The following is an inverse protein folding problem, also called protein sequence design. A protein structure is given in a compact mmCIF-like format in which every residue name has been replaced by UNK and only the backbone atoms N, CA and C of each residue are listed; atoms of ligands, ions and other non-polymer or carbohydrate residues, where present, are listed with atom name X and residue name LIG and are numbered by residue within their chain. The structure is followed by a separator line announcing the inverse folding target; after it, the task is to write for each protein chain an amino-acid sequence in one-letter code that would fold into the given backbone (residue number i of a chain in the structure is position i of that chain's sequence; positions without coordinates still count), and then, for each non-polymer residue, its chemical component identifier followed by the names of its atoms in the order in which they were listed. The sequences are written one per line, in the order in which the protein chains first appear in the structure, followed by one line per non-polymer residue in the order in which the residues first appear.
data_IF_533250605656
#
_entry.id   IF_533250605656
#
_cell.length_a   1.000
_cell.length_b   1.000
_cell.length_c   1.000
_cell.angle_alpha   90.00
_cell.angle_beta   90.00
_cell.angle_gamma   90.00
#
_symmetry.space_group_name_H-M   'P 1'
#
loop_
_entity.id
_entity.type
_entity.pdbx_description
1 polymer ?
#
# COMPACT_ATOMS: atom_id res chain seq x y z
N UNK A 1 -29.59 12.04 -0.52
CA UNK A 1 -28.19 12.11 -1.54
C UNK A 1 -26.96 11.69 -1.02
N UNK A 2 -26.30 11.59 -2.14
CA UNK A 2 -24.71 10.78 -1.98
C UNK A 2 -23.51 11.95 -1.51
N UNK A 3 -22.88 12.26 -0.72
CA UNK A 3 -21.53 12.80 -0.70
C UNK A 3 -20.30 12.23 -1.09
N UNK A 4 -19.72 12.56 -1.92
CA UNK A 4 -18.52 11.96 -2.79
C UNK A 4 -17.55 12.74 -2.16
N UNK A 5 -16.22 12.61 -1.54
CA UNK A 5 -15.15 13.41 -1.00
C UNK A 5 -13.91 12.91 -2.16
N UNK A 6 -13.61 13.28 -3.52
CA UNK A 6 -12.46 12.27 -3.59
C UNK A 6 -10.86 13.15 -3.65
N UNK A 7 -9.97 12.72 -3.50
CA UNK A 7 -8.53 12.88 -3.07
C UNK A 7 -7.68 12.89 -4.45
N UNK A 8 -6.98 13.55 -5.43
CA UNK A 8 -5.92 13.44 -6.41
C UNK A 8 -5.18 12.26 -5.80
N UNK A 9 -5.04 11.49 -6.71
CA UNK A 9 -3.63 11.10 -6.44
C UNK A 9 -2.45 11.44 -7.56
N UNK A 10 -1.19 11.55 -7.29
CA UNK A 10 0.22 11.99 -7.94
C UNK A 10 0.61 10.29 -8.21
N UNK A 11 1.62 10.81 -8.65
CA UNK A 11 2.14 9.69 -9.36
C UNK A 11 1.55 9.27 -10.53
N UNK A 12 2.03 7.90 -11.26
CA UNK A 12 1.71 7.40 -12.70
C UNK A 12 1.38 5.67 -12.17
N UNK A 13 0.61 5.16 -10.90
CA UNK A 13 0.83 3.91 -10.58
C UNK A 13 -0.24 3.08 -11.41
N UNK A 14 0.16 2.00 -12.00
CA UNK A 14 -0.86 1.29 -13.19
C UNK A 14 -2.06 0.63 -12.12
N UNK A 15 -3.22 0.27 -12.81
CA UNK A 15 -4.19 -0.09 -11.67
C UNK A 15 -4.71 -1.28 -12.89
N UNK A 16 -5.23 -2.08 -12.22
CA UNK A 16 -6.28 -3.01 -12.38
C UNK A 16 -7.30 -2.29 -12.87
N UNK A 17 -8.72 -2.87 -13.72
CA UNK A 17 -10.00 -2.24 -12.99
C UNK A 17 -10.63 -2.60 -11.97
N UNK A 18 -10.98 -1.47 -11.15
CA UNK A 18 -10.94 -1.48 -9.75
C UNK A 18 -13.25 -1.22 -9.48
N UNK A 19 -13.46 -2.07 -8.42
CA UNK A 19 -14.70 -1.43 -8.13
C UNK A 19 -14.97 -1.07 -6.62
N UNK A 20 -16.58 -0.14 -6.73
CA UNK A 20 -16.22 0.00 -4.88
C UNK A 20 -16.52 -0.82 -3.57
N UNK A 21 -15.73 -0.72 -2.94
CA UNK A 21 -15.27 -1.44 -1.94
C UNK A 21 -16.07 -0.57 -0.39
N UNK A 22 -17.08 -1.21 0.12
CA UNK A 22 -18.05 -0.61 1.26
C UNK A 22 -17.23 -1.07 2.77
N UNK A 23 -17.48 -0.79 3.60
CA UNK A 23 -17.01 -0.83 4.80
C UNK A 23 -17.81 0.01 5.89
N UNK A 24 -19.13 -0.59 6.24
CA UNK A 24 -20.24 0.46 7.33
C UNK A 24 -21.04 0.86 5.72
N UNK A 25 -21.36 2.33 6.38
CA UNK A 25 -21.84 3.17 5.80
C UNK A 25 -20.70 3.64 4.70
N UNK A 26 -20.19 3.49 4.49
CA UNK A 26 -18.94 4.19 3.23
C UNK A 26 -18.67 3.40 2.49
N UNK A 27 -18.21 3.23 1.28
CA UNK A 27 -17.89 2.96 0.05
C UNK A 27 -16.79 3.85 -0.90
N UNK A 28 -15.66 3.04 -0.59
CA UNK A 28 -14.27 3.68 -1.13
C UNK A 28 -14.05 3.32 -2.41
N UNK A 29 -13.80 3.98 -3.32
CA UNK A 29 -12.83 3.89 -4.73
C UNK A 29 -12.32 4.26 -5.06
N UNK A 30 -11.45 3.67 -5.87
CA UNK A 30 -10.30 3.85 -6.83
C UNK A 30 -10.73 4.79 -8.33
N UNK A 31 -10.20 5.97 -9.00
CA UNK A 31 -10.80 6.44 -9.67
C UNK A 31 -9.82 5.88 -11.13
N UNK A 32 -9.51 5.06 -11.93
CA UNK A 32 -8.90 4.30 -12.71
C UNK A 32 -9.27 5.73 -14.36
N UNK A 33 -8.03 5.86 -14.60
CA UNK A 33 -7.79 6.48 -16.20
C UNK A 33 -6.72 6.01 -17.08
N UNK A 34 -7.13 5.52 -18.24
CA UNK A 34 -6.47 5.18 -18.83
C UNK A 34 -5.49 4.08 -18.19
N UNK A 35 -5.72 3.07 -17.55
CA UNK A 35 -5.11 2.25 -16.48
C UNK A 35 -4.37 3.14 -14.91
N UNK A 36 -4.44 4.29 -14.78
CA UNK A 36 -3.69 4.75 -14.07
C UNK A 36 -4.17 5.61 -13.08
N UNK A 37 -3.92 5.18 -11.62
CA UNK A 37 -4.96 6.03 -10.40
C UNK A 37 -4.60 7.41 -10.56
N UNK A 38 -6.04 7.87 -10.52
CA UNK A 38 -6.01 9.56 -10.76
C UNK A 38 -7.21 10.47 -9.61
N UNK A 39 -7.52 9.53 -8.63
CA UNK A 39 -8.37 9.79 -7.91
C UNK A 39 -8.38 8.90 -6.42
N UNK A 40 -7.97 8.88 -5.15
CA UNK A 40 -9.08 7.93 -4.57
C UNK A 40 -10.91 8.55 -4.13
N UNK A 41 -11.33 7.89 -3.12
CA UNK A 41 -12.92 8.60 -2.75
C UNK A 41 -13.57 8.23 -2.01
N UNK A 42 -14.19 8.19 -1.32
CA UNK A 42 -14.91 8.04 -0.36
C UNK A 42 -16.32 8.83 -0.51
N UNK A 43 -17.55 7.64 -0.82
CA UNK A 43 -18.19 8.30 -0.79
C UNK A 43 -19.59 7.61 0.52
N UNK A 44 -20.27 8.62 1.07
CA UNK A 44 -21.57 8.65 2.07
C UNK A 44 -22.65 8.69 1.55
N UNK A 45 -23.58 7.16 1.36
CA UNK A 45 -24.86 7.41 0.68
C UNK A 45 -25.80 7.82 1.70
N UNK A 46 -26.70 8.01 1.73
CA UNK A 46 -28.26 8.65 2.59
C UNK A 46 -28.02 9.92 2.73
N UNK A 47 -27.26 10.73 2.61
CA UNK A 47 -26.70 11.94 3.79
C UNK A 47 -27.89 13.14 2.90
N UNK A 48 -28.36 13.57 4.49
CA UNK A 48 -29.61 14.25 3.98
C UNK A 48 -29.11 15.57 3.74
N UNK A 49 -30.39 16.24 2.51
CA UNK A 49 -30.00 17.43 1.88
C UNK A 49 -29.54 18.68 2.76
N UNK A 50 -30.03 18.81 3.75
CA UNK A 50 -29.63 19.83 4.93
C UNK A 50 -27.91 20.00 4.73
N UNK A 51 -26.99 18.46 4.53
CA UNK A 51 -25.93 18.88 4.67
C UNK A 51 -25.29 19.97 3.59
N UNK A 52 -26.09 20.13 2.47
CA UNK A 52 -25.69 20.57 1.22
C UNK A 52 -24.86 21.86 1.16
N UNK A 53 -23.87 22.67 0.92
CA UNK A 53 -23.31 23.63 0.75
C UNK A 53 -24.77 24.73 0.19
N UNK A 54 -25.07 25.14 1.37
CA UNK A 54 -26.06 26.74 1.05
C UNK A 54 -25.12 27.84 0.91
N UNK A 55 -25.98 28.57 -0.50
CA UNK A 55 -25.44 30.50 -0.54
C UNK A 55 -26.47 30.94 0.17
N UNK A 56 -26.12 31.86 1.47
CA UNK A 56 -26.84 32.56 2.00
C UNK A 56 -26.25 33.91 1.35
N UNK A 57 -27.25 34.87 0.74
CA UNK A 57 -26.72 36.23 0.30
C UNK A 57 -27.24 37.07 1.44
N UNK A 58 -26.33 37.96 2.14
CA UNK A 58 -27.04 39.18 3.25
C UNK A 58 -26.48 40.29 2.94
N UNK A 59 -27.34 41.03 1.92
CA UNK A 59 -27.07 42.68 1.83
C UNK A 59 -26.43 43.26 2.68
N UNK A 60 -26.69 42.95 3.80
CA UNK A 60 -26.31 44.05 4.93
C UNK A 60 -25.06 43.99 6.12
N UNK A 61 -24.05 43.08 5.01
CA UNK A 61 -22.82 42.62 5.15
C UNK A 61 -21.80 43.20 4.56
N UNK A 62 -20.34 43.53 4.79
CA UNK A 62 -19.55 43.74 3.78
C UNK A 62 -19.65 42.43 2.90
N UNK A 63 -19.77 41.47 3.63
CA UNK A 63 -19.43 39.57 2.66
C UNK A 63 -20.75 39.60 2.34
N UNK A 64 -21.18 40.07 0.75
CA UNK A 64 -22.61 39.92 0.73
C UNK A 64 -23.34 38.43 0.32
N UNK A 65 -22.09 37.57 0.37
CA UNK A 65 -22.32 36.20 -0.42
C UNK A 65 -21.42 35.53 0.55
N UNK A 66 -21.63 34.53 1.20
CA UNK A 66 -21.43 32.84 2.06
C UNK A 66 -21.88 31.53 1.94
N UNK A 67 -20.67 30.87 2.08
CA UNK A 67 -21.04 29.46 1.36
C UNK A 67 -20.81 28.86 2.76
N UNK A 68 -22.15 28.27 3.34
CA UNK A 68 -22.44 27.42 4.24
C UNK A 68 -22.37 26.19 4.30
N UNK A 69 -21.16 25.77 4.61
CA UNK A 69 -20.78 24.08 4.32
C UNK A 69 -21.03 23.04 5.66
N UNK A 70 -22.12 22.57 5.63
CA UNK A 70 -22.61 21.93 7.02
C UNK A 70 -21.83 20.17 7.21
N UNK A 71 -21.77 19.91 8.26
CA UNK A 71 -20.60 18.12 8.16
C UNK A 71 -19.55 18.32 8.17
N UNK A 72 -18.66 16.92 8.73
CA UNK A 72 -17.55 17.16 8.79
C UNK A 72 -17.22 15.85 7.95
N UNK A 73 -18.02 15.82 6.76
CA UNK A 73 -17.85 14.73 5.76
C UNK A 73 -16.36 14.76 4.91
N UNK A 74 -15.72 15.91 5.15
CA UNK A 74 -14.67 15.74 4.56
C UNK A 74 -13.38 15.55 5.21
N UNK A 75 -13.31 16.13 6.33
CA UNK A 75 -12.69 15.50 7.62
C UNK A 75 -12.60 14.17 7.69
N UNK A 76 -13.78 13.73 7.87
CA UNK A 76 -14.28 11.80 8.24
C UNK A 76 -13.29 11.33 7.05
N UNK A 77 -13.81 11.79 5.20
CA UNK A 77 -12.91 10.89 4.46
C UNK A 77 -11.40 10.95 3.79
N UNK A 78 -10.93 12.36 4.69
CA UNK A 78 -9.28 12.99 5.04
C UNK A 78 -8.62 11.82 5.81
N UNK A 79 -9.52 11.60 7.09
CA UNK A 79 -8.69 10.67 8.42
C UNK A 79 -8.69 9.40 7.20
N UNK A 80 -10.25 8.77 6.98
CA UNK A 80 -10.16 7.21 6.26
C UNK A 80 -9.79 7.16 5.28
N UNK A 81 -8.98 8.40 4.58
CA UNK A 81 -7.75 8.25 3.34
C UNK A 81 -6.09 8.15 3.89
N UNK A 82 -6.35 9.06 4.83
CA UNK A 82 -5.03 8.69 5.81
C UNK A 82 -4.79 7.60 6.15
N UNK A 83 -6.05 7.00 7.19
CA UNK A 83 -5.31 5.47 7.74
C UNK A 83 -5.56 4.55 6.69
N UNK A 84 -6.00 4.64 5.52
CA UNK A 84 -5.93 4.00 4.47
C UNK A 84 -4.39 3.85 3.79
N UNK A 85 -3.76 5.26 3.60
CA UNK A 85 -2.60 5.20 3.15
C UNK A 85 -1.17 4.81 4.24
N UNK A 86 -1.60 5.01 5.46
CA UNK A 86 -0.90 4.39 6.32
C UNK A 86 -0.84 2.85 6.55
N UNK A 87 -2.08 1.95 6.01
CA UNK A 87 -2.07 1.04 6.10
C UNK A 87 -0.85 0.82 5.01
N UNK A 88 -1.10 1.39 3.27
CA UNK A 88 -0.18 1.07 2.08
C UNK A 88 1.40 1.58 2.44
N UNK A 89 1.47 2.54 2.72
CA UNK A 89 2.70 3.09 3.28
C UNK A 89 3.37 1.97 3.27
N UNK A 90 3.79 1.36 3.73
CA UNK A 90 4.92 -0.04 3.74
C UNK A 90 4.91 -0.78 2.56
N UNK A 91 3.96 -0.91 1.53
CA UNK A 91 4.18 -1.72 0.15
C UNK A 91 4.17 -0.81 -1.19
N UNK A 92 3.22 0.29 -1.36
CA UNK A 92 2.99 1.40 -2.11
C UNK A 92 3.27 2.97 -1.36
N UNK A 93 4.07 3.45 -1.98
CA UNK A 93 3.42 5.52 -1.75
C UNK A 93 2.83 6.22 -2.88
N UNK A 94 2.01 6.50 -2.34
CA UNK A 94 0.69 7.16 -3.34
C UNK A 94 0.89 9.00 -2.81
N UNK A 95 1.21 9.36 -3.56
CA UNK A 95 1.27 10.78 -3.27
C UNK A 95 -0.24 11.41 -3.44
N UNK A 96 -1.32 11.39 -2.13
CA UNK A 96 -2.34 12.10 -1.94
C UNK A 96 -2.29 13.29 -1.61
N UNK A 97 -3.07 14.07 -2.85
CA UNK A 97 -3.48 15.48 -2.60
C UNK A 97 -4.31 16.02 -1.47
N UNK A 98 -4.23 15.67 -0.21
CA UNK A 98 -5.50 16.41 0.78
C UNK A 98 -5.85 17.98 0.94
N UNK A 99 -4.88 18.88 0.05
CA UNK A 99 -5.34 20.07 -0.27
C UNK A 99 -6.40 19.96 -1.00
N UNK A 100 -6.01 19.19 -2.21
CA UNK A 100 -6.56 19.60 -3.45
C UNK A 100 -8.15 18.27 -3.35
N UNK A 101 -8.68 18.20 -2.05
CA UNK A 101 -9.64 17.36 -2.25
C UNK A 101 -11.20 18.29 -2.67
N UNK A 102 -11.93 17.11 -3.79
CA UNK A 102 -12.54 17.61 -4.12
C UNK A 102 -13.94 17.01 -3.60
N UNK A 103 -15.23 17.60 -3.88
CA UNK A 103 -16.41 17.68 -2.67
C UNK A 103 -17.60 17.61 -3.85
N UNK A 104 -18.47 16.42 -4.43
CA UNK A 104 -19.33 16.50 -5.01
C UNK A 104 -20.88 15.72 -4.63
N UNK A 105 -22.02 16.28 -4.69
CA UNK A 105 -23.50 15.92 -3.92
C UNK A 105 -23.85 15.69 -5.44
N UNK A 106 -24.48 14.37 -5.35
CA UNK A 106 -25.26 13.35 -6.56
C UNK A 106 -26.52 13.49 -5.78
N UNK A 107 -27.22 14.13 -6.83
CA UNK A 107 -29.10 13.61 -6.33
C UNK A 107 -29.00 12.18 -6.83
N UNK A 108 -29.93 11.88 -5.87
CA UNK A 108 -30.24 10.08 -5.29
C UNK A 108 -32.24 10.19 -6.15
N UNK A 109 -32.49 11.38 -6.31
CA UNK A 109 -33.63 11.68 -7.03
C UNK A 109 -33.67 13.13 -7.72
N UNK A 110 -35.27 13.22 -8.57
CA UNK A 110 -35.34 14.41 -9.93
C UNK A 110 -35.41 15.60 -8.75
N UNK A 111 -36.45 15.24 -7.43
CA UNK A 111 -36.18 16.01 -6.76
C UNK A 111 -35.14 17.16 -5.90
N UNK A 112 -34.69 16.16 -5.33
CA UNK A 112 -33.15 16.59 -4.86
C UNK A 112 -31.70 17.15 -6.18
N UNK A 113 -32.22 17.11 -7.17
CA UNK A 113 -31.57 17.55 -8.51
C UNK A 113 -31.49 19.08 -8.48
N UNK A 114 -33.04 19.26 -8.42
CA UNK A 114 -32.88 21.21 -8.78
C UNK A 114 -32.99 22.06 -7.43
N UNK A 115 -31.88 21.04 -6.25
CA UNK A 115 -31.21 22.15 -5.21
C UNK A 115 -29.77 22.35 -5.02
N UNK A 116 -29.09 21.34 -6.14
CA UNK A 116 -27.63 21.67 -5.84
C UNK A 116 -27.38 22.10 -6.84
N UNK A 117 -26.62 23.68 -6.25
CA UNK A 117 -26.16 24.67 -7.06
C UNK A 117 -24.56 24.43 -7.87
N UNK A 118 -24.15 23.30 -7.02
CA UNK A 118 -22.83 23.73 -7.84
C UNK A 118 -22.39 22.36 -8.30
N UNK A 119 -21.76 21.78 -8.69
CA UNK A 119 -21.68 20.40 -9.60
C UNK A 119 -19.95 19.85 -9.59
N UNK A 120 -19.51 20.69 -9.81
CA UNK A 120 -18.23 20.28 -9.63
C UNK A 120 -16.98 20.97 -9.81
N UNK A 121 -15.70 21.14 -9.24
CA UNK A 121 -14.21 21.69 -9.45
C UNK A 121 -12.98 20.76 -9.46
N UNK A 122 -11.80 21.28 -9.96
CA UNK A 122 -10.87 20.82 -10.35
C UNK A 122 -9.64 21.19 -10.58
N UNK A 123 -8.59 20.70 -9.79
CA UNK A 123 -7.32 21.37 -10.06
C UNK A 123 -6.21 19.88 -10.54
N UNK A 124 -5.21 20.19 -11.18
CA UNK A 124 -4.18 19.18 -12.16
C UNK A 124 -2.68 19.60 -11.10
N UNK A 125 -1.84 18.31 -10.91
CA UNK A 125 -0.98 18.59 -10.80
C UNK A 125 -0.11 17.18 -11.46
N UNK A 126 0.73 17.04 -12.68
CA UNK A 126 1.26 15.78 -13.25
C UNK A 126 2.19 15.49 -12.80
N UNK A 127 2.36 13.96 -12.54
CA UNK A 127 3.25 13.34 -11.47
C UNK A 127 3.89 11.94 -12.88
N UNK A 128 4.95 11.64 -11.96
CA UNK A 128 6.09 10.49 -12.31
C UNK A 128 5.57 9.16 -12.68
N UNK A 129 6.22 8.52 -13.37
CA UNK A 129 5.55 6.94 -14.01
C UNK A 129 6.46 5.90 -13.18
N UNK A 130 5.75 5.39 -12.77
CA UNK A 130 5.88 4.14 -11.99
C UNK A 130 5.93 3.09 -12.70
N UNK A 131 6.86 2.12 -12.87
CA UNK A 131 6.72 0.70 -13.89
C UNK A 131 6.48 -0.31 -13.06
N UNK A 132 4.77 -0.91 -12.69
CA UNK A 132 4.19 -2.09 -12.21
C UNK A 132 2.94 -1.83 -12.36
N UNK A 133 1.70 -2.61 -13.01
CA UNK A 133 0.74 -3.03 -12.68
C UNK A 133 0.06 -3.65 -11.58
N UNK A 134 -0.27 -2.98 -10.54
CA UNK A 134 -0.67 -3.81 -8.79
C UNK A 134 -2.17 -4.41 -9.52
N UNK A 135 -2.03 -4.78 -8.34
CA UNK A 135 -3.37 -5.94 -8.27
C UNK A 135 -4.25 -5.19 -7.08
N UNK A 136 -5.40 -5.28 -7.84
CA UNK A 136 -6.62 -4.27 -7.02
C UNK A 136 -7.03 -4.85 -5.07
N UNK A 137 -6.60 -6.14 -5.55
CA UNK A 137 -7.10 -6.71 -4.19
C UNK A 137 -6.51 -6.05 -2.97
N UNK A 138 -5.12 -5.94 -3.53
CA UNK A 138 -4.43 -5.16 -2.10
C UNK A 138 -5.03 -3.46 -1.58
N UNK A 139 -5.50 -2.86 -2.47
CA UNK A 139 -5.72 -1.71 -2.64
C UNK A 139 -7.38 -2.17 -1.63
N UNK A 140 -8.26 -2.98 -2.34
CA UNK A 140 -9.56 -3.32 -1.83
C UNK A 140 -9.78 -3.55 -0.72
N UNK A 141 -8.80 -4.91 -0.41
CA UNK A 141 -8.45 -5.19 1.26
C UNK A 141 -8.55 -3.80 2.60
N UNK A 142 -7.00 -3.53 1.60
CA UNK A 142 -6.66 -2.32 2.44
C UNK A 142 -8.15 -1.31 2.82
N UNK A 143 -8.86 -0.93 2.13
CA UNK A 143 -10.12 -0.29 2.29
C UNK A 143 -11.13 -0.46 3.49
N UNK A 144 -10.81 -2.20 3.74
CA UNK A 144 -11.53 -2.94 4.98
C UNK A 144 -11.15 -2.82 5.78
N UNK A 145 -9.57 -2.51 5.70
CA UNK A 145 -8.38 -2.42 7.26
C UNK A 145 -8.48 -0.93 7.46
N UNK A 146 -9.56 0.02 7.37
CA UNK A 146 -9.10 1.84 7.39
C UNK A 146 -8.76 1.73 8.69
N UNK A 147 -10.24 0.85 9.48
CA UNK A 147 -10.35 1.20 10.79
C UNK A 147 -9.01 1.09 12.02
N UNK A 148 -8.09 0.02 11.41
CA UNK A 148 -7.35 0.29 11.73
C UNK A 148 -5.75 0.97 11.62
N UNK A 149 -5.99 1.51 10.17
CA UNK A 149 -4.94 2.21 10.11
C UNK A 149 -4.94 3.91 10.72
N UNK A 150 -6.26 3.97 11.56
CA UNK A 150 -6.20 5.30 12.46
C UNK A 150 -4.76 5.19 13.13
N UNK A 151 -4.98 4.54 14.01
CA UNK A 151 -3.36 4.78 14.43
C UNK A 151 -2.65 4.42 14.00
N UNK A 152 -1.92 4.21 13.01
CA UNK A 152 -0.79 4.47 12.34
C UNK A 152 -1.02 5.93 11.58
N UNK A 153 -1.82 6.61 11.50
CA UNK A 153 -1.63 7.58 10.69
C UNK A 153 -0.13 8.75 11.38
N UNK A 154 -0.15 8.81 12.47
CA UNK A 154 0.62 9.79 12.99
C UNK A 154 2.15 8.79 13.32
N UNK A 155 2.15 7.55 13.17
CA UNK A 155 3.23 6.66 12.99
C UNK A 155 3.52 6.71 12.13
N UNK A 156 3.03 6.24 10.75
CA UNK A 156 3.61 5.81 9.44
C UNK A 156 3.83 7.16 8.74
N UNK A 157 3.35 8.23 9.09
CA UNK A 157 3.60 9.93 8.69
C UNK A 157 5.34 10.22 8.46
N UNK A 158 6.03 9.71 9.57
CA UNK A 158 7.90 9.99 9.25
C UNK A 158 8.23 8.78 8.19
N UNK A 159 7.52 7.37 8.27
CA UNK A 159 7.72 6.38 7.16
C UNK A 159 7.91 6.99 6.14
N UNK A 160 6.86 7.50 5.29
CA UNK A 160 5.71 8.07 4.17
C UNK A 160 7.04 9.10 3.50
N UNK A 161 7.41 9.99 4.99
CA UNK A 161 8.40 11.31 4.48
C UNK A 161 9.72 10.94 4.24
N UNK A 162 10.11 9.49 4.59
CA UNK A 162 11.73 8.91 4.61
C UNK A 162 11.26 7.99 3.38
N UNK A 163 10.58 7.37 2.97
CA UNK A 163 10.23 7.06 1.41
C UNK A 163 10.23 7.78 0.57
N UNK A 164 9.86 8.93 0.56
CA UNK A 164 9.33 10.10 -0.64
C UNK A 164 10.91 10.57 -0.49
N UNK A 165 11.93 10.73 0.74
CA UNK A 165 13.03 11.45 0.47
C UNK A 165 14.06 10.64 -0.07
N UNK A 166 13.60 8.76 -0.02
CA UNK A 166 14.72 8.47 -0.93
C UNK A 166 14.51 8.06 -2.49
N UNK A 167 12.97 8.26 -2.61
CA UNK A 167 12.69 8.55 -4.46
C UNK A 167 12.95 9.94 -4.47
N UNK A 168 13.27 11.00 -4.11
CA UNK A 168 14.26 12.09 -4.65
C UNK A 168 15.16 11.82 -3.80
N UNK A 169 15.73 10.99 -4.20
CA UNK A 169 17.56 10.87 -3.78
C UNK A 169 18.20 11.51 -2.82
N UNK A 170 17.47 11.82 -1.67
CA UNK A 170 17.69 12.55 -0.39
C UNK A 170 18.17 12.14 0.86
N UNK A 171 18.77 10.72 0.80
CA UNK A 171 19.00 9.88 1.96
C UNK A 171 19.27 10.17 3.38
N UNK A 172 19.67 11.86 3.30
CA UNK A 172 19.91 12.36 4.68
C UNK A 172 18.59 12.87 5.52
N UNK A 173 18.15 13.27 4.57
CA UNK A 173 16.03 13.25 5.17
C UNK A 173 15.62 11.73 5.08
N UNK A 174 15.86 10.96 4.50
CA UNK A 174 14.97 9.72 4.87
C UNK A 174 15.60 8.71 5.81
N UNK A 175 17.04 9.28 5.97
CA UNK A 175 17.49 8.70 6.97
C UNK A 175 17.15 9.38 8.59
N UNK A 176 17.00 10.40 8.73
CA UNK A 176 16.25 11.52 9.52
C UNK A 176 14.86 10.81 10.14
N UNK A 177 14.16 11.11 9.18
CA UNK A 177 12.58 10.41 8.66
C UNK A 177 12.60 8.91 9.36
N UNK A 178 13.40 8.09 8.62
CA UNK A 178 13.14 6.82 9.00
C UNK A 178 13.92 6.81 11.01
N UNK A 179 15.10 7.10 11.45
CA UNK A 179 14.69 7.43 12.75
C UNK A 179 13.66 8.31 13.38
N UNK A 180 13.61 9.21 13.03
CA UNK A 180 12.15 9.61 13.60
C UNK A 180 10.85 8.93 13.71
N UNK A 181 10.75 8.24 12.84
CA UNK A 181 9.88 6.82 13.13
C UNK A 181 10.31 6.20 14.31
N UNK A 182 11.30 5.24 14.76
CA UNK A 182 11.84 4.58 15.71
C UNK A 182 11.71 5.71 16.95
N UNK A 183 12.21 6.54 16.67
CA UNK A 183 11.56 7.61 17.84
C UNK A 183 10.24 7.88 18.48
N UNK A 184 8.89 7.88 17.60
CA UNK A 184 7.84 7.75 17.75
C UNK A 184 7.31 6.54 18.12
N UNK A 185 7.73 5.50 17.85
CA UNK A 185 7.62 4.07 17.79
C UNK A 185 7.64 3.43 19.15
N UNK A 186 9.07 4.18 20.02
CA UNK A 186 9.88 3.27 20.95
C UNK A 186 10.56 4.31 22.19
N UNK A 187 9.63 5.42 21.95
CA UNK A 187 9.57 6.85 22.74
C UNK A 187 11.63 7.18 22.64
N UNK A 188 12.42 7.24 22.15
CA UNK A 188 14.05 7.15 21.95
C UNK A 188 14.04 8.41 22.38
N UNK A 189 15.12 8.31 23.67
CA UNK A 189 15.54 9.66 24.41
C UNK A 189 16.76 10.43 23.17
N UNK A 190 16.86 11.77 23.71
CA UNK A 190 17.99 12.31 23.09
C UNK A 190 19.35 12.01 23.09
N UNK A 191 19.57 11.76 24.65
CA UNK A 191 21.18 11.62 25.34
C UNK A 191 21.53 10.10 24.40
N UNK A 192 22.27 9.77 23.92
CA UNK A 192 23.12 8.74 22.72
C UNK A 192 22.98 7.47 23.72
N UNK A 193 23.73 8.01 25.06
CA UNK A 193 23.54 6.70 25.64
C UNK A 193 22.78 5.82 25.90
N UNK A 194 21.67 6.77 26.01
CA UNK A 194 20.03 6.68 26.64
C UNK A 194 19.37 5.98 25.57
N UNK A 195 19.46 6.65 24.43
CA UNK A 195 18.99 6.30 22.97
C UNK A 195 19.35 4.60 22.58
N UNK A 196 20.21 4.47 22.60
CA UNK A 196 21.59 2.73 22.19
C UNK A 196 20.78 1.80 23.72
N UNK A 197 20.57 2.78 24.79
CA UNK A 197 19.94 1.22 25.56
C UNK A 197 18.31 1.58 25.59
N UNK A 198 17.79 2.07 24.90
CA UNK A 198 16.02 2.18 25.19
C UNK A 198 16.13 1.10 23.59
N UNK A 199 16.40 1.57 22.97
CA UNK A 199 16.85 0.84 21.02
C UNK A 199 16.96 -0.84 21.59
N UNK A 200 17.86 -0.95 22.56
CA UNK A 200 18.86 -2.49 22.59
C UNK A 200 18.06 -3.05 23.74
N UNK A 201 17.02 -2.44 24.19
CA UNK A 201 16.07 -3.39 25.03
C UNK A 201 14.86 -3.52 24.21
N UNK A 202 14.64 -2.87 23.16
CA UNK A 202 13.24 -3.43 22.35
C UNK A 202 13.71 -4.36 21.84
N UNK A 203 13.06 -5.51 22.06
CA UNK A 203 13.57 -6.82 21.15
C UNK A 203 12.89 -6.91 19.59
N UNK A 204 11.60 -6.12 19.26
CA UNK A 204 11.28 -5.99 18.24
C UNK A 204 11.98 -5.29 17.19
N UNK A 205 12.66 -4.46 17.67
CA UNK A 205 13.42 -3.44 17.23
C UNK A 205 14.92 -4.66 16.78
N UNK A 206 15.84 -5.20 17.77
CA UNK A 206 16.83 -5.94 17.81
C UNK A 206 16.53 -6.85 16.66
N UNK A 207 15.42 -7.60 16.80
CA UNK A 207 15.17 -8.72 15.85
C UNK A 207 15.09 -8.43 14.21
N UNK A 208 14.36 -7.05 13.74
CA UNK A 208 14.25 -6.40 12.63
C UNK A 208 15.91 -6.21 12.23
N UNK A 209 16.33 -5.35 13.22
CA UNK A 209 17.75 -5.20 12.88
C UNK A 209 18.95 -6.01 12.49
N UNK A 210 19.27 -7.66 13.48
CA UNK A 210 19.64 -8.81 12.92
C UNK A 210 19.05 -9.63 11.52
N UNK A 211 17.60 -9.37 11.40
CA UNK A 211 16.98 -9.63 9.60
C UNK A 211 17.20 -8.65 8.56
N UNK A 212 17.31 -7.18 8.98
CA UNK A 212 17.78 -6.49 8.20
C UNK A 212 19.58 -6.44 7.92
N UNK A 213 20.18 -6.96 8.67
CA UNK A 213 21.83 -7.44 8.23
C UNK A 213 21.96 -8.39 7.83
N UNK A 214 21.69 -9.05 8.18
CA UNK A 214 21.41 -11.03 7.13
C UNK A 214 20.72 -10.41 5.68
N UNK A 215 20.29 -9.62 5.38
CA UNK A 215 19.53 -9.80 3.96
C UNK A 215 20.54 -8.88 3.64
N UNK A 216 20.90 -7.83 3.99
CA UNK A 216 22.32 -6.78 3.44
C UNK A 216 23.49 -8.01 3.32
N UNK A 217 24.04 -8.44 3.83
CA UNK A 217 25.14 -9.36 3.75
C UNK A 217 24.95 -10.52 2.32
N UNK A 218 23.18 -11.00 2.04
CA UNK A 218 23.31 -11.59 1.11
C UNK A 218 23.20 -10.91 -0.21
N UNK A 219 23.64 -9.94 -0.54
CA UNK A 219 23.61 -8.65 -1.35
C UNK A 219 25.11 -8.59 -1.77
N UNK A 220 25.69 -9.32 -3.35
CA UNK A 220 26.87 -8.49 -3.58
C UNK A 220 27.56 -7.61 -3.64
N UNK A 221 26.64 -6.57 -4.22
CA UNK A 221 27.34 -5.29 -4.41
C UNK A 221 26.73 -4.24 -3.14
N UNK A 222 26.73 -4.27 -2.27
CA UNK A 222 26.45 -3.75 -1.25
C UNK A 222 27.51 -2.66 -0.40
N UNK A 223 27.88 -1.68 -0.64
CA UNK A 223 29.18 -0.72 -0.59
C UNK A 223 29.57 -0.70 0.52
N UNK A 224 29.30 -1.19 1.95
CA UNK A 224 29.27 -0.44 2.93
C UNK A 224 30.44 -0.91 4.21
N UNK A 225 31.73 -0.65 3.68
CA UNK A 225 32.74 -0.86 4.62
C UNK A 225 32.46 -0.95 6.32
N UNK A 226 31.34 0.16 6.84
CA UNK A 226 31.67 0.37 8.18
C UNK A 226 30.35 -0.64 8.72
N UNK A 227 29.05 -0.66 7.93
CA UNK A 227 28.43 -1.14 8.87
C UNK A 227 28.53 -2.60 8.01
N UNK A 228 29.39 -3.51 7.25
CA UNK A 228 29.73 -5.10 6.99
C UNK A 228 30.37 -5.19 7.90
N UNK A 229 31.51 -4.30 8.43
CA UNK A 229 32.47 -4.64 9.24
C UNK A 229 31.71 -4.93 10.82
N UNK A 230 30.25 -4.10 11.19
CA UNK A 230 29.70 -4.72 12.42
C UNK A 230 28.72 -5.65 11.87
N UNK A 231 28.20 -5.95 10.49
CA UNK A 231 27.56 -6.91 10.03
C UNK A 231 28.16 -8.33 10.33
N UNK A 232 29.75 -8.70 9.74
CA UNK A 232 30.74 -9.48 10.07
C UNK A 232 30.71 -10.34 11.21
N UNK A 233 30.13 -9.77 12.10
CA UNK A 233 30.63 -10.30 14.05
C UNK A 233 29.19 -10.04 14.42
N UNK A 234 27.99 -11.18 14.26
CA UNK A 234 26.64 -11.50 14.50
C UNK A 234 26.44 -11.01 16.51
N UNK A 235 27.40 -10.74 17.11
CA UNK A 235 27.60 -10.67 18.37
C UNK A 235 27.70 -9.04 18.98
N UNK A 236 27.58 -8.16 18.14
CA UNK A 236 27.60 -6.55 18.35
C UNK A 236 26.44 -5.87 18.07
N UNK A 237 24.80 -6.01 18.53
CA UNK A 237 23.81 -5.53 17.74
C UNK A 237 23.91 -4.13 18.62
N UNK A 238 24.51 -4.28 20.24
CA UNK A 238 24.87 -3.06 20.88
C UNK A 238 25.35 -2.21 20.26
N UNK A 239 26.76 -2.06 19.38
CA UNK A 239 27.81 -1.25 18.96
C UNK A 239 26.67 -1.05 17.25
N UNK A 240 25.87 -1.61 16.58
CA UNK A 240 25.32 -0.82 15.93
C UNK A 240 24.59 -0.03 15.93
N UNK A 241 23.85 -0.21 16.57
CA UNK A 241 22.59 0.40 17.20
C UNK A 241 23.47 1.77 17.53
N UNK A 242 24.43 1.72 18.32
CA UNK A 242 25.26 2.57 18.53
C UNK A 242 25.97 3.62 17.48
N UNK A 243 26.42 2.85 16.67
CA UNK A 243 26.59 3.58 14.94
C UNK A 243 25.43 4.77 14.31
N UNK A 244 24.26 3.80 14.48
CA UNK A 244 22.79 4.27 14.12
C UNK A 244 22.74 5.62 14.80
N UNK A 245 22.66 5.52 15.99
CA UNK A 245 22.07 6.95 16.62
C UNK A 245 22.91 7.71 16.75
N UNK A 246 24.83 7.48 16.55
CA UNK A 246 25.59 8.25 16.57
C UNK A 246 26.03 9.38 15.08
N UNK A 247 25.26 8.42 13.87
CA UNK A 247 25.11 9.08 12.84
C UNK A 247 23.50 9.73 12.40
N UNK A 248 22.84 9.50 12.82
CA UNK A 248 21.62 10.21 12.84
C UNK A 248 22.16 11.80 13.64
N UNK A 249 23.01 11.58 15.17
CA UNK A 249 23.05 12.65 15.30
C UNK A 249 24.18 14.02 15.04
N UNK A 250 25.20 12.95 13.99
CA UNK A 250 25.83 13.73 13.32
C UNK A 250 25.13 14.37 11.59
N UNK A 251 24.35 13.63 11.26
CA UNK A 251 23.34 14.09 9.92
C UNK A 251 23.00 15.22 10.42
N UNK A 252 21.61 15.17 11.77
CA UNK A 252 21.08 16.02 11.84
C UNK A 252 22.00 17.28 12.40
N UNK A 253 22.94 17.42 13.15
CA UNK A 253 23.74 18.82 13.28
C UNK A 253 24.65 19.39 12.45
N UNK A 254 24.20 20.21 11.57
CA UNK A 254 25.61 20.57 10.44
C UNK A 254 26.00 21.95 11.46
N UNK A 255 26.84 22.42 11.72
CA UNK A 255 28.39 22.90 11.87
C UNK A 255 28.78 23.20 10.53
N UNK A 256 28.79 24.92 10.13
CA UNK A 256 29.94 25.11 9.64
C UNK A 256 31.18 25.04 10.52
N UNK A 257 31.13 25.30 11.54
CA UNK A 257 32.72 24.97 12.28
C UNK A 257 32.95 23.83 12.64
N UNK A 258 32.35 22.50 12.34
CA UNK A 258 33.25 21.20 11.65
C UNK A 258 33.89 20.88 10.75
N UNK A 259 35.19 20.79 11.02
CA UNK A 259 35.45 20.62 9.27
C UNK A 259 34.78 19.02 8.88
N UNK A 260 34.65 18.16 9.63
CA UNK A 260 33.99 16.65 9.10
C UNK A 260 32.36 16.64 9.01
N UNK A 261 31.91 17.98 8.96
CA UNK A 261 30.06 17.97 8.94
C UNK A 261 29.73 17.37 7.25
N UNK A 262 28.59 16.69 6.84
CA UNK A 262 28.41 16.50 5.71
C UNK A 262 28.00 17.31 4.84
N UNK A 263 28.03 17.26 2.89
CA UNK A 263 27.99 18.04 2.42
C UNK A 263 26.64 18.02 1.85
N UNK A 264 25.62 19.31 2.11
CA UNK A 264 24.73 19.26 0.93
C UNK A 264 24.50 18.85 -0.36
N UNK A 265 25.56 18.63 -0.93
CA UNK A 265 25.99 18.29 -2.45
C UNK A 265 26.39 17.11 -2.84
N UNK A 266 26.51 16.88 -1.65
CA UNK A 266 27.25 14.87 -1.74
C UNK A 266 26.48 13.72 -0.67
N UNK A 267 25.06 14.51 -0.49
CA UNK A 267 24.31 13.33 0.17
C UNK A 267 24.43 11.71 -0.51
N UNK A 268 24.05 11.21 -1.47
CA UNK A 268 24.53 10.75 -1.74
C UNK A 268 25.35 9.37 -1.14
N UNK A 269 26.55 9.66 -0.85
CA UNK A 269 27.44 9.14 0.24
C UNK A 269 26.67 7.96 1.42
N UNK A 270 25.44 8.74 1.83
CA UNK A 270 24.43 8.21 3.08
C UNK A 270 23.52 7.29 2.43
N UNK A 271 23.51 6.89 1.09
CA UNK A 271 22.36 6.12 0.57
C UNK A 271 22.30 5.06 0.85
N UNK A 272 23.33 4.14 1.46
CA UNK A 272 22.92 2.34 1.83
C UNK A 272 22.78 2.76 3.32
N UNK A 273 23.09 3.74 4.16
CA UNK A 273 22.73 3.42 5.41
C UNK A 273 21.46 4.32 5.85
N UNK A 274 20.74 5.12 4.78
CA UNK A 274 19.13 5.11 4.53
C UNK A 274 18.68 3.66 4.37
N UNK A 275 18.69 3.24 3.44
CA UNK A 275 18.52 2.04 2.69
C UNK A 275 18.12 1.02 3.99
N UNK A 276 19.58 1.10 4.80
CA UNK A 276 19.70 -0.14 5.64
C UNK A 276 17.95 0.19 6.84
N UNK A 277 18.74 1.41 7.31
CA UNK A 277 17.47 2.20 8.36
C UNK A 277 16.03 1.73 7.94
N UNK A 278 16.07 2.28 6.44
CA UNK A 278 14.57 1.51 5.86
C UNK A 278 14.09 0.68 5.83
N UNK A 279 15.26 -0.65 5.37
CA UNK A 279 14.62 -2.56 5.57
C UNK A 279 14.09 -2.40 7.19
N UNK A 280 14.98 -2.18 8.15
CA UNK A 280 14.62 -2.13 9.60
C UNK A 280 13.44 -1.81 9.64
N UNK A 281 12.98 -0.54 9.42
CA UNK A 281 11.68 0.12 9.32
C UNK A 281 10.47 -0.70 8.91
N UNK A 282 10.97 -1.03 7.54
CA UNK A 282 10.29 -2.16 6.79
C UNK A 282 9.83 -3.49 7.30
N UNK A 283 10.51 -4.22 7.97
CA UNK A 283 10.80 -5.43 8.36
C UNK A 283 9.42 -4.81 9.70
N UNK A 284 9.51 -4.05 10.38
CA UNK A 284 8.56 -3.83 11.71
C UNK A 284 7.43 -3.12 10.99
N UNK A 285 7.24 -2.66 10.10
CA UNK A 285 5.96 -1.51 9.80
C UNK A 285 4.79 -2.60 9.01
N UNK A 286 5.56 -3.62 8.41
CA UNK A 286 4.96 -4.04 7.18
C UNK A 286 4.03 -5.42 7.96
N UNK A 287 4.43 -5.84 9.10
CA UNK A 287 2.77 -6.80 9.51
C UNK A 287 2.35 -5.90 10.47
N UNK A 288 2.31 -4.70 11.01
CA UNK A 288 1.39 -4.23 11.80
C UNK A 288 0.16 -3.28 10.55
N UNK A 289 1.00 -2.94 9.75
CA UNK A 289 0.34 -2.49 8.20
C UNK A 289 -0.54 -2.99 7.35
N UNK A 290 0.59 -3.13 6.15
CA UNK A 290 0.02 -3.66 5.12
C UNK A 290 0.01 -5.09 5.64
N UNK A 291 0.89 -5.55 5.85
CA UNK A 291 0.33 -7.54 6.28
C UNK A 291 -0.73 -7.95 7.00
N UNK A 292 -1.52 -7.07 7.28
CA UNK A 292 -2.48 -6.97 7.85
C UNK A 292 -3.66 -7.42 6.82
N UNK A 293 -3.69 -7.14 5.25
CA UNK A 293 -4.24 -7.06 4.41
C UNK A 293 -4.74 -8.74 4.20
N UNK A 294 -3.60 -9.42 4.41
CA UNK A 294 -3.61 -10.98 4.29
C UNK A 294 -4.35 -11.63 5.36
N UNK A 295 -5.35 -10.49 6.43
CA UNK A 295 -5.79 -11.70 7.76
C UNK A 295 -7.14 -12.12 6.92
N UNK A 296 -7.44 -13.46 7.28
CA UNK A 296 -8.52 -14.62 6.54
C UNK A 296 -10.21 -13.30 6.55
N UNK A 297 -9.94 -12.55 8.13
CA UNK A 297 -11.17 -11.71 7.10
C UNK A 297 -11.38 -10.68 5.86
N UNK A 298 -10.57 -10.13 5.74
CA UNK A 298 -10.23 -9.31 4.90
C UNK A 298 -10.46 -9.98 3.77
N UNK A 299 -10.08 -11.07 3.32
CA UNK A 299 -10.09 -11.67 2.26
C UNK A 299 -11.36 -12.39 2.23
N UNK A 300 -11.90 -12.41 3.21
CA UNK A 300 -13.56 -13.60 2.89
C UNK A 300 -14.36 -12.43 2.74
N UNK A 301 -14.20 -11.18 3.48
CA UNK A 301 -15.18 -10.01 2.90
C UNK A 301 -15.34 -9.30 1.66
N UNK A 302 -13.63 -9.36 1.42
CA UNK A 302 -13.22 -8.72 -0.08
C UNK A 302 -14.16 -9.69 -1.48
N UNK A 303 -13.97 -10.82 -0.55
CA UNK A 303 -14.47 -11.88 -1.40
C UNK A 303 -15.96 -11.66 -1.48
N UNK A 304 -16.75 -11.87 -0.87
CA UNK A 304 -17.97 -11.56 -0.38
C UNK A 304 -18.74 -10.45 -0.92
N UNK A 305 -17.86 -9.04 -0.95
CA UNK A 305 -18.17 -7.99 -2.06
C UNK A 305 -18.22 -7.67 -3.37
N UNK A 306 -16.79 -8.62 -4.07
CA UNK A 306 -16.67 -9.22 -5.12
C UNK A 306 -17.98 -9.82 -5.47
N UNK A 307 -18.35 -10.97 -4.76
CA UNK A 307 -19.62 -11.55 -5.43
C UNK A 307 -21.03 -11.12 -5.56
N UNK A 308 -21.31 -10.61 -4.45
CA UNK A 308 -22.53 -9.00 -4.47
C UNK A 308 -22.26 -8.73 -5.33
N UNK A 309 -21.82 -7.68 -6.22
CA UNK A 309 -21.25 -6.71 -6.95
C UNK A 309 -21.17 -7.34 -8.11
N UNK A 310 -21.24 -8.68 -8.76
CA UNK A 310 -21.00 -9.62 -9.34
C UNK A 310 -19.36 -9.24 -10.90
N UNK A 311 -18.43 -8.73 -9.66
CA UNK A 311 -17.31 -8.23 -9.95
C UNK A 311 -16.42 -9.69 -10.03
N UNK A 312 -16.79 -11.02 -9.84
CA UNK A 312 -16.03 -12.27 -9.95
C UNK A 312 -15.63 -12.58 -11.79
N UNK A 313 -14.59 -13.25 -11.95
CA UNK A 313 -13.88 -14.02 -12.68
C UNK A 313 -14.01 -15.19 -12.89
N UNK A 314 -14.38 -15.90 -13.15
CA UNK A 314 -14.60 -17.43 -13.31
C UNK A 314 -13.69 -18.36 -14.21
N UNK A 315 -12.50 -19.35 -14.03
CA UNK A 315 -11.73 -19.44 -14.69
C UNK A 315 -12.09 -21.33 -14.31
N UNK A 316 -12.03 -21.74 -15.79
CA UNK A 316 -11.73 -23.82 -15.64
C UNK A 316 -10.72 -23.70 -15.76
N UNK A 317 -10.07 -24.50 -15.39
CA UNK A 317 -8.63 -24.99 -15.29
C UNK A 317 -9.00 -26.26 -15.74
N UNK A 318 -8.18 -27.44 -16.38
CA UNK A 318 -8.06 -28.56 -16.86
C UNK A 318 -6.63 -28.93 -16.33
N UNK A 319 -6.28 -30.00 -15.81
CA UNK A 319 -5.27 -30.79 -14.89
C UNK A 319 -4.94 -32.06 -16.54
N UNK A 320 -4.13 -32.22 -16.69
CA UNK A 320 -4.15 -33.61 -17.49
C UNK A 320 -3.04 -34.20 -16.65
N UNK A 321 -2.73 -35.33 -15.80
CA UNK A 321 -1.88 -36.49 -15.11
C UNK A 321 -1.74 -37.72 -15.49
N UNK A 322 -0.70 -38.56 -15.01
CA UNK A 322 -1.07 -39.81 -14.89
C UNK A 322 -1.05 -40.76 -14.02
N UNK A 323 -1.56 -41.33 -13.25
CA UNK A 323 -1.74 -42.01 -12.25
C UNK A 323 -2.05 -44.03 -12.49
N UNK A 324 -1.19 -44.38 -11.60
CA UNK A 324 -1.20 -45.72 -12.02
C UNK A 324 -1.07 -46.28 -13.54
N UNK A 325 -0.40 -45.42 -14.20
CA UNK A 325 -0.22 -46.24 -15.62
C UNK A 325 -1.45 -44.95 -16.52
N UNK A 326 -2.25 -45.01 -16.03
CA UNK A 326 -3.86 -44.57 -17.23
C UNK A 326 -3.57 -42.50 -16.79
N UNK A 327 -3.62 -42.08 -18.07
CA UNK A 327 -3.85 -40.49 -18.03
C UNK A 327 -5.53 -40.49 -17.76
N UNK A 328 -5.60 -39.14 -16.89
CA UNK A 328 -6.23 -38.64 -16.20
C UNK A 328 -6.58 -37.08 -16.58
N UNK A 329 -7.81 -36.69 -16.89
CA UNK A 329 -8.07 -35.56 -16.73
C UNK A 329 -8.99 -34.76 -15.53
N UNK A 330 -8.52 -33.73 -14.85
CA UNK A 330 -9.60 -33.17 -13.70
C UNK A 330 -9.57 -31.90 -14.16
N UNK A 331 -10.83 -31.20 -14.15
CA UNK A 331 -11.27 -30.27 -13.73
C UNK A 331 -11.46 -29.59 -12.59
N UNK A 332 -11.21 -28.16 -12.77
CA UNK A 332 -11.49 -27.22 -11.46
C UNK A 332 -11.96 -26.03 -11.71
N UNK A 333 -12.88 -25.49 -11.89
CA UNK A 333 -13.51 -24.43 -11.47
C UNK A 333 -13.41 -23.34 -10.01
N UNK A 334 -12.56 -22.15 -10.50
CA UNK A 334 -11.68 -21.08 -9.54
C UNK A 334 -12.40 -20.06 -9.98
N UNK A 335 -13.00 -19.48 -8.63
CA UNK A 335 -13.91 -17.64 -8.85
C UNK A 335 -13.00 -17.31 -8.01
N UNK A 336 -12.57 -15.78 -8.80
CA UNK A 336 -11.38 -14.59 -8.59
C UNK A 336 -11.65 -13.50 -8.27
N UNK A 337 -11.22 -12.77 -7.42
CA UNK A 337 -12.33 -11.13 -7.39
C UNK A 337 -11.32 -10.64 -8.44
N UNK A 338 -12.01 -10.35 -9.26
CA UNK A 338 -11.53 -9.57 -10.53
C UNK A 338 -12.48 -9.43 -11.62
N UNK A 339 -12.06 -8.21 -12.25
CA UNK A 339 -13.48 -8.37 -13.75
C UNK A 339 -12.71 -8.35 -14.87
N UNK A 340 -11.32 -8.90 -14.86
CA UNK A 340 -10.37 -8.73 -16.23
C UNK A 340 -9.81 -9.98 -16.12
N UNK A 341 -9.17 -10.91 -17.51
CA UNK A 341 -8.10 -11.27 -17.19
C UNK A 341 -6.77 -10.63 -17.13
N UNK A 342 -5.73 -11.08 -16.62
CA UNK A 342 -4.55 -10.64 -16.23
C UNK A 342 -3.37 -11.56 -15.97
N UNK A 343 -1.90 -11.05 -15.89
CA UNK A 343 -1.17 -12.54 -15.68
C UNK A 343 -0.91 -12.60 -14.31
N UNK A 344 -1.38 -11.70 -13.47
CA UNK A 344 -1.39 -12.00 -12.09
C UNK A 344 -2.28 -12.95 -11.95
N UNK A 345 -3.82 -12.36 -12.48
CA UNK A 345 -4.62 -13.44 -11.86
C UNK A 345 -4.16 -15.34 -12.76
N UNK A 346 -3.46 -15.20 -14.06
CA UNK A 346 -2.91 -16.35 -14.69
C UNK A 346 -1.91 -17.26 -13.38
N UNK A 347 -1.26 -16.44 -13.03
CA UNK A 347 -0.32 -17.25 -11.77
C UNK A 347 -1.03 -17.70 -10.70
N UNK A 348 -2.15 -16.58 -10.30
CA UNK A 348 -3.08 -17.00 -8.86
C UNK A 348 -4.13 -18.86 -9.23
N UNK A 349 -4.41 -18.32 -10.53
CA UNK A 349 -5.05 -19.96 -11.05
C UNK A 349 -3.91 -20.90 -11.19
N UNK A 350 -2.89 -20.74 -11.58
CA UNK A 350 -1.99 -21.87 -11.72
C UNK A 350 -1.46 -22.13 -10.43
N UNK A 351 -0.92 -21.37 -9.06
CA UNK A 351 -0.57 -22.08 -7.99
C UNK A 351 -1.74 -22.84 -7.18
N UNK A 352 -2.99 -22.18 -7.11
CA UNK A 352 -4.23 -22.87 -6.90
C UNK A 352 -4.29 -24.11 -7.53
N UNK A 353 -4.11 -23.93 -8.72
CA UNK A 353 -4.42 -25.59 -9.40
C UNK A 353 -3.46 -26.71 -9.07
N UNK A 354 -2.45 -26.15 -8.96
CA UNK A 354 -0.74 -27.07 -8.15
C UNK A 354 -0.79 -27.31 -7.02
N UNK A 355 -1.92 -26.49 -6.05
CA UNK A 355 -2.49 -27.04 -4.66
C UNK A 355 -2.76 -28.00 -4.74
N UNK A 356 -4.18 -28.02 -5.24
CA UNK A 356 -5.12 -28.81 -5.67
C UNK A 356 -5.08 -30.06 -6.32
N UNK A 357 -4.15 -30.16 -7.53
CA UNK A 357 -3.48 -30.88 -7.88
C UNK A 357 -2.66 -31.99 -6.64
N UNK A 358 -1.61 -31.70 -5.87
CA UNK A 358 -1.05 -32.01 -4.92
C UNK A 358 -1.68 -32.46 -3.89
N UNK A 359 -2.67 -31.67 -3.30
CA UNK A 359 -3.50 -32.35 -2.22
C UNK A 359 -4.62 -33.55 -2.84
N UNK A 360 -4.88 -33.79 -3.81
CA UNK A 360 -6.05 -34.73 -4.74
C UNK A 360 -4.92 -35.69 -4.96
N UNK A 361 -4.23 -35.71 -5.82
CA UNK A 361 -3.38 -36.49 -6.55
C UNK A 361 -1.94 -36.87 -6.07
N UNK A 362 -1.82 -37.21 -5.08
CA UNK A 362 -0.15 -37.00 -4.57
C UNK A 362 0.79 -37.91 -4.97
N UNK A 363 1.73 -38.08 -5.59
CA UNK A 363 2.60 -38.81 -6.83
C UNK A 363 2.55 -39.08 -7.78
N UNK A 364 1.34 -38.50 -8.42
CA UNK A 364 0.54 -38.32 -9.63
C UNK A 364 1.88 -37.64 -10.63
N UNK A 365 2.18 -37.97 -11.92
CA UNK A 365 2.70 -37.32 -12.76
C UNK A 365 2.11 -36.00 -13.85
N UNK A 366 2.31 -34.78 -13.51
CA UNK A 366 1.94 -34.25 -14.46
C UNK A 366 2.20 -33.85 -15.47
N UNK A 367 1.35 -33.57 -16.73
CA UNK A 367 1.39 -33.79 -18.03
C UNK A 367 1.21 -32.74 -18.89
N UNK A 368 0.06 -31.70 -18.17
CA UNK A 368 -0.41 -30.67 -18.81
C UNK A 368 -1.27 -29.91 -18.08
N UNK A 369 -1.58 -28.74 -18.17
CA UNK A 369 -2.20 -28.17 -17.96
C UNK A 369 -2.69 -26.47 -18.38
N UNK A 370 -3.88 -26.37 -18.30
CA UNK A 370 -4.59 -25.28 -19.27
C UNK A 370 -5.51 -24.61 -18.72
N UNK A 371 -5.92 -23.24 -18.56
CA UNK A 371 -6.77 -22.76 -17.82
C UNK A 371 -7.54 -21.33 -18.94
N UNK A 372 -9.00 -21.12 -18.91
CA UNK A 372 -9.73 -20.41 -19.12
C UNK A 372 -10.39 -20.05 -18.85
N UNK A 373 -10.94 -18.13 -19.02
CA UNK A 373 -11.85 -17.53 -18.20
C UNK A 373 -13.10 -18.29 -18.80
N UNK A 374 -13.86 -18.42 -18.13
CA UNK A 374 -15.86 -18.75 -18.48
C UNK A 374 -16.89 -17.77 -18.49
N UNK A 375 -17.42 -17.81 -19.87
CA UNK A 375 -17.79 -18.98 -20.41
C UNK A 375 -17.35 -18.63 -22.21
N UNK A 376 -16.75 -17.87 -22.34
CA UNK A 376 -15.75 -17.66 -23.80
C UNK A 376 -15.08 -16.67 -23.40
N UNK A 377 -13.97 -16.39 -22.62
CA UNK A 377 -13.29 -15.70 -22.05
C UNK A 377 -11.84 -16.35 -23.03
N UNK A 378 -10.40 -15.80 -22.22
CA UNK A 378 -9.11 -15.72 -23.09
C UNK A 378 -8.53 -16.64 -22.64
N UNK A 379 -8.26 -17.66 -23.15
CA UNK A 379 -7.05 -18.76 -22.61
C UNK A 379 -6.02 -17.91 -21.73
N UNK A 380 -5.89 -18.29 -20.02
CA UNK A 380 -5.28 -17.50 -19.39
C UNK A 380 -3.45 -18.27 -19.36
N UNK A 381 -3.33 -19.80 -19.29
CA UNK A 381 -2.21 -20.11 -19.99
C UNK A 381 -2.82 -21.45 -20.47
N UNK A 382 -1.44 -22.09 -21.04
CA UNK A 382 -1.70 -23.29 -21.33
C UNK A 382 -0.21 -23.88 -21.23
N UNK A 383 0.56 -24.76 -21.10
CA UNK A 383 1.52 -25.67 -19.99
C UNK A 383 1.35 -26.86 -20.64
N UNK A 384 2.28 -27.81 -22.39
CA UNK A 384 2.23 -29.18 -22.17
C UNK A 384 2.96 -29.54 -21.77
N UNK A 385 3.61 -30.45 -20.77
CA UNK A 385 5.00 -30.71 -19.95
C UNK A 385 5.35 -31.87 -20.86
N UNK A 386 4.36 -32.74 -20.69
CA UNK A 386 4.75 -34.10 -21.92
C UNK A 386 5.52 -35.25 -20.37
N UNK A 387 5.99 -36.61 -20.85
CA UNK A 387 6.35 -37.28 -19.81
C UNK A 387 7.30 -37.28 -18.95
N UNK A 388 7.96 -35.47 -19.03
CA UNK A 388 9.49 -35.32 -18.77
C UNK A 388 9.40 -34.78 -17.39
N UNK A 389 8.40 -34.52 -16.52
CA UNK A 389 8.70 -33.92 -15.32
C UNK A 389 8.72 -35.17 -14.20
N UNK A 390 9.09 -36.14 -14.05
CA UNK A 390 9.29 -36.49 -12.42
C UNK A 390 9.70 -35.64 -11.74
N UNK A 391 9.01 -35.70 -10.63
CA UNK A 391 9.08 -34.85 -9.39
C UNK A 391 10.61 -35.66 -8.83
#
# INVERSE_FOLDING_TARGET
MRATISFPVGGSHRMEPTWPVKLGERVFNLTVRDGIIKAVSVTFPGVDVSHAPEVAHDETKPIKMSINIAGSYRLRAERDIRAWQAIMAAYINLDIGFDDATMSYNPESIEEEARIQIKEFTSKKTPRQFSGRDEFSIYGRAFLAVEHGYDQIDRMAFYLDAVRAMEAQRPIDAYNNFYLWFESNYGVPFKTKDAVRSLARNQEFVDALKQAAADAESRPNSANTALKACLANPLDVEQLIKEIVLLRGFLRHHSLSNPARWDPANQGRYTEEAQFLGGVAFIIAFPQTIGRTWDVEYGEEFNRQAEEMHCMTEVHAVLTFREEEHTREAGLNLRFPTTQPSPALAKAVLEKVLEAFDEKSPGAQLYGIRARVVPHGPELFRYDLGPGMNR
#
